data_IF_350779755059
#
_entry.id   IF_350779755059
#
_cell.length_a   1.000
_cell.length_b   1.000
_cell.length_c   1.000
_cell.angle_alpha   90.00
_cell.angle_beta   90.00
_cell.angle_gamma   90.00
#
_symmetry.space_group_name_H-M   'P 1'
#
loop_
_entity.id
_entity.type
_entity.pdbx_description
1 polymer ?
#
# COMPACT_ATOMS: atom_id res chain seq x y z
N UNK A 1 -11.17 -2.36 -10.32
CA UNK A 1 -10.11 -2.68 -10.76
C UNK A 1 -9.25 -1.29 -11.45
N UNK A 2 -8.06 -0.90 -11.05
CA UNK A 2 -7.26 0.01 -11.90
C UNK A 2 -6.72 -0.28 -13.53
N UNK A 3 -6.71 0.32 -13.99
CA UNK A 3 -6.29 -0.21 -15.40
C UNK A 3 -4.47 -0.30 -15.43
N UNK A 4 -4.33 -1.41 -16.04
CA UNK A 4 -2.83 -1.65 -15.65
C UNK A 4 -2.49 -0.41 -17.14
N UNK A 5 -2.04 0.64 -16.61
CA UNK A 5 -1.90 1.95 -18.28
C UNK A 5 -1.74 3.19 -17.74
N UNK A 6 -1.86 3.67 -16.52
CA UNK A 6 -1.90 5.27 -16.14
C UNK A 6 0.12 5.38 -15.42
N UNK A 7 0.83 5.33 -16.46
CA UNK A 7 2.12 6.00 -16.24
C UNK A 7 3.12 6.64 -17.19
N UNK A 8 4.01 7.44 -17.01
CA UNK A 8 4.20 8.08 -18.46
C UNK A 8 5.08 7.34 -19.48
N UNK A 9 5.76 6.22 -18.99
CA UNK A 9 5.97 5.36 -19.61
C UNK A 9 4.98 4.74 -20.60
N UNK A 10 4.11 4.08 -20.32
CA UNK A 10 2.29 3.92 -21.17
C UNK A 10 1.77 5.00 -22.27
N UNK A 11 2.14 6.31 -21.97
CA UNK A 11 1.94 7.62 -22.38
C UNK A 11 3.18 7.52 -24.10
N UNK A 12 4.44 6.92 -23.43
CA UNK A 12 5.25 6.50 -24.82
C UNK A 12 5.69 5.59 -25.40
N UNK A 13 4.35 4.38 -25.38
CA UNK A 13 4.33 2.74 -25.50
C UNK A 13 5.61 2.32 -25.22
N UNK A 14 6.29 2.39 -24.12
CA UNK A 14 7.91 1.74 -23.44
C UNK A 14 7.38 0.82 -22.34
N UNK A 15 6.02 0.58 -21.99
CA UNK A 15 5.74 -0.05 -20.75
C UNK A 15 5.66 -1.89 -21.46
N UNK A 16 5.59 -1.92 -22.59
CA UNK A 16 5.66 -3.45 -22.91
C UNK A 16 7.00 -3.85 -22.52
N UNK A 17 8.24 -3.49 -22.26
CA UNK A 17 9.86 -3.96 -22.70
C UNK A 17 9.70 -4.38 -24.45
N UNK A 18 10.95 -4.99 -24.49
CA UNK A 18 11.68 -5.75 -26.09
C UNK A 18 10.21 -6.27 -26.39
N UNK A 19 9.37 -7.06 -26.38
CA UNK A 19 8.18 -7.38 -26.78
C UNK A 19 7.78 -7.28 -28.83
N UNK A 20 7.83 -7.50 -29.56
CA UNK A 20 6.81 -8.05 -30.76
C UNK A 20 5.79 -7.02 -30.84
N UNK A 21 5.32 -6.30 -32.09
CA UNK A 21 4.31 -5.16 -32.29
C UNK A 21 3.57 -6.54 -32.44
N UNK A 22 3.43 -7.91 -33.32
CA UNK A 22 2.55 -8.65 -33.28
C UNK A 22 2.50 -9.58 -32.02
N UNK A 23 3.58 -9.96 -31.59
CA UNK A 23 2.82 -10.68 -30.20
C UNK A 23 1.97 -9.53 -28.90
N UNK A 24 2.82 -7.85 -28.82
CA UNK A 24 1.69 -7.19 -28.15
C UNK A 24 0.21 -6.99 -28.75
N UNK A 25 -0.05 -7.18 -30.03
CA UNK A 25 -1.36 -7.22 -30.64
C UNK A 25 -2.05 -8.02 -30.53
N UNK A 26 -1.62 -9.46 -30.26
CA UNK A 26 -2.41 -10.16 -30.25
C UNK A 26 -2.53 -10.49 -28.34
N UNK A 27 -1.63 -10.19 -27.66
CA UNK A 27 -1.88 -10.43 -26.04
C UNK A 27 -3.06 -9.31 -25.73
N UNK A 28 -2.92 -7.77 -25.80
CA UNK A 28 -4.45 -6.89 -26.16
C UNK A 28 -5.14 -7.71 -26.65
N UNK A 29 -5.46 -8.19 -27.88
CA UNK A 29 -6.72 -9.10 -28.13
C UNK A 29 -7.40 -10.25 -27.25
N UNK A 30 -6.31 -11.10 -26.63
CA UNK A 30 -6.19 -11.93 -25.77
C UNK A 30 -7.11 -11.61 -24.34
N UNK A 31 -6.43 -10.44 -23.71
CA UNK A 31 -6.79 -9.55 -22.48
C UNK A 31 -8.27 -8.90 -22.89
N UNK A 32 -8.68 -8.30 -24.14
CA UNK A 32 -9.88 -7.81 -24.32
C UNK A 32 -11.02 -8.74 -24.14
N UNK A 33 -11.04 -10.19 -24.69
CA UNK A 33 -11.57 -11.30 -24.69
C UNK A 33 -11.91 -11.83 -23.33
N UNK A 34 -10.91 -11.76 -22.41
CA UNK A 34 -10.97 -12.09 -21.23
C UNK A 34 -11.59 -11.23 -20.62
N UNK A 35 -11.43 -10.11 -20.61
CA UNK A 35 -12.61 -8.93 -20.12
C UNK A 35 -14.05 -9.48 -20.67
N UNK A 36 -14.24 -9.65 -21.61
CA UNK A 36 -15.67 -10.02 -22.04
C UNK A 36 -16.35 -11.72 -22.14
N UNK A 37 -15.35 -11.97 -20.79
CA UNK A 37 -15.79 -13.41 -20.10
C UNK A 37 -15.81 -14.65 -21.43
N UNK A 38 -15.25 -14.28 -22.60
CA UNK A 38 -14.36 -15.12 -23.76
C UNK A 38 -13.08 -15.80 -23.49
N UNK A 39 -13.32 -16.77 -23.00
CA UNK A 39 -11.77 -17.71 -22.62
C UNK A 39 -11.25 -18.10 -23.66
N UNK A 40 -12.53 -19.33 -24.26
CA UNK A 40 -11.96 -19.79 -25.20
C UNK A 40 -11.55 -19.14 -27.14
N UNK A 41 -11.97 -17.78 -26.59
CA UNK A 41 -11.92 -17.10 -28.05
C UNK A 41 -10.47 -16.14 -27.63
N UNK A 42 -10.03 -16.21 -26.58
CA UNK A 42 -9.22 -15.65 -26.07
C UNK A 42 -7.71 -16.73 -26.38
N UNK A 43 -8.02 -17.65 -26.38
CA UNK A 43 -6.97 -18.73 -25.73
C UNK A 43 -5.95 -18.86 -27.10
N UNK A 44 -6.24 -18.67 -28.30
CA UNK A 44 -5.42 -18.65 -29.70
C UNK A 44 -4.82 -17.51 -29.75
N UNK A 45 -5.47 -16.55 -29.50
CA UNK A 45 -4.51 -15.20 -29.47
C UNK A 45 -3.25 -15.33 -28.28
N UNK A 46 -3.66 -15.71 -27.16
CA UNK A 46 -2.45 -15.80 -26.38
C UNK A 46 -1.60 -16.58 -26.46
N UNK A 47 -1.94 -17.65 -27.29
CA UNK A 47 -0.95 -18.36 -27.60
C UNK A 47 0.00 -18.11 -28.82
N UNK A 48 -0.67 -17.45 -29.68
CA UNK A 48 -0.01 -16.84 -30.57
C UNK A 48 1.13 -15.74 -29.98
N UNK A 49 0.55 -15.05 -28.84
CA UNK A 49 1.29 -14.18 -28.43
C UNK A 49 2.61 -14.68 -27.53
N UNK A 50 2.63 -16.07 -26.79
CA UNK A 50 3.55 -16.66 -26.41
C UNK A 50 4.78 -17.12 -27.17
N UNK A 51 4.18 -17.07 -28.97
CA UNK A 51 5.41 -17.56 -29.67
C UNK A 51 6.80 -16.75 -29.27
N UNK A 52 6.71 -15.40 -28.92
CA UNK A 52 7.53 -14.23 -28.40
C UNK A 52 7.97 -14.70 -27.13
N UNK A 53 9.33 -15.41 -27.29
CA UNK A 53 9.42 -15.80 -25.96
C UNK A 53 9.71 -14.47 -24.74
N UNK A 54 9.80 -12.92 -24.98
CA UNK A 54 9.66 -12.04 -24.03
C UNK A 54 8.18 -11.95 -23.82
N UNK A 55 7.30 -12.44 -24.29
CA UNK A 55 5.84 -11.77 -23.83
C UNK A 55 4.97 -12.63 -23.21
N UNK A 56 6.37 -12.68 -21.48
CA UNK A 56 6.03 -13.58 -20.25
C UNK A 56 4.21 -13.22 -20.00
N UNK A 57 3.83 -11.71 -20.60
CA UNK A 57 2.26 -11.20 -19.62
C UNK A 57 1.46 -12.21 -20.34
N UNK A 58 1.75 -12.61 -21.78
CA UNK A 58 1.02 -13.97 -22.06
C UNK A 58 0.79 -15.08 -21.55
N UNK A 59 2.29 -15.38 -20.80
CA UNK A 59 1.58 -16.58 -19.87
C UNK A 59 0.69 -16.55 -18.75
N UNK A 60 1.08 -14.90 -18.05
CA UNK A 60 0.24 -14.38 -16.86
C UNK A 60 -0.87 -14.66 -17.58
N UNK A 61 -1.37 -13.93 -18.78
CA UNK A 61 -3.18 -14.35 -18.81
C UNK A 61 -3.42 -14.92 -19.32
N UNK A 62 -2.62 -16.29 -19.55
CA UNK A 62 -3.25 -17.89 -20.02
C UNK A 62 -3.60 -17.91 -18.09
N UNK A 63 -2.40 -17.96 -17.66
CA UNK A 63 -2.99 -18.54 -16.15
C UNK A 63 -4.10 -17.96 -15.52
N UNK A 64 -4.88 -16.84 -15.58
CA UNK A 64 -6.10 -16.19 -15.42
C UNK A 64 -7.29 -17.34 -15.54
N UNK A 65 -6.88 -18.40 -16.69
CA UNK A 65 -8.13 -18.91 -17.04
C UNK A 65 -7.94 -20.54 -16.59
N UNK A 66 -6.92 -20.69 -16.14
CA UNK A 66 -6.43 -22.04 -15.84
C UNK A 66 -6.85 -22.21 -14.00
N UNK A 67 -7.45 -23.40 -14.03
CA UNK A 67 -7.66 -23.66 -12.43
C UNK A 67 -6.16 -23.79 -11.53
N UNK A 68 -6.28 -23.31 -10.40
CA UNK A 68 -4.98 -22.51 -9.65
C UNK A 68 -4.09 -23.52 -9.58
N UNK A 69 -4.29 -25.20 -9.26
CA UNK A 69 -2.89 -25.70 -9.42
C UNK A 69 -2.39 -25.84 -10.82
N UNK A 70 -3.19 -25.99 -12.05
CA UNK A 70 -2.60 -25.96 -13.10
C UNK A 70 -1.51 -24.60 -13.93
N UNK A 71 -2.34 -23.40 -13.01
CA UNK A 71 -1.75 -22.50 -12.97
C UNK A 71 -0.20 -21.70 -13.13
N UNK A 72 -0.32 -22.35 -11.28
CA UNK A 72 0.64 -22.16 -10.90
C UNK A 72 2.02 -23.21 -11.90
N UNK A 73 1.33 -24.67 -12.13
CA UNK A 73 2.67 -24.74 -12.27
C UNK A 73 3.16 -24.23 -13.80
N UNK A 74 2.20 -23.90 -14.64
CA UNK A 74 2.27 -22.87 -15.69
C UNK A 74 3.34 -22.47 -16.12
N UNK A 75 2.92 -21.28 -14.96
CA UNK A 75 4.18 -20.00 -14.25
C UNK A 75 4.83 -20.02 -14.34
N UNK A 76 5.35 -21.49 -13.67
CA UNK A 76 6.88 -22.10 -13.43
C UNK A 76 7.08 -22.20 -14.79
N UNK A 77 6.70 -23.48 -15.33
CA UNK A 77 7.03 -23.39 -16.78
C UNK A 77 7.66 -21.90 -17.38
N UNK A 78 7.01 -20.82 -17.37
CA UNK A 78 6.65 -19.85 -18.19
C UNK A 78 8.06 -18.86 -17.50
N UNK A 79 8.74 -18.87 -15.85
CA UNK A 79 9.19 -18.50 -15.34
C UNK A 79 11.06 -19.24 -15.55
N UNK A 80 10.57 -20.39 -15.96
CA UNK A 80 12.52 -21.42 -16.30
C UNK A 80 12.51 -20.65 -17.78
N UNK A 81 11.47 -20.84 -18.46
CA UNK A 81 12.07 -20.27 -20.03
C UNK A 81 12.20 -18.98 -20.29
N UNK A 82 11.59 -17.45 -19.74
CA UNK A 82 12.02 -15.93 -18.81
C UNK A 82 13.28 -16.18 -18.61
N UNK A 83 13.78 -17.08 -17.68
CA UNK A 83 15.07 -17.17 -16.74
C UNK A 83 16.30 -17.51 -18.06
N UNK A 84 15.69 -18.34 -19.26
CA UNK A 84 16.71 -18.92 -20.01
C UNK A 84 16.82 -18.01 -21.17
N UNK A 85 15.67 -16.80 -21.72
CA UNK A 85 15.61 -15.69 -22.19
C UNK A 85 16.72 -14.88 -21.73
N UNK A 86 16.35 -14.22 -20.68
CA UNK A 86 17.29 -13.67 -20.15
C UNK A 86 18.52 -13.65 -19.72
N UNK A 87 19.11 -14.76 -19.22
CA UNK A 87 20.57 -15.38 -19.69
C UNK A 87 21.25 -15.20 -21.22
N UNK A 88 20.13 -15.68 -22.40
CA UNK A 88 20.83 -15.27 -23.53
C UNK A 88 20.83 -14.21 -24.09
N UNK A 89 20.14 -12.90 -23.11
CA UNK A 89 20.29 -11.31 -23.72
C UNK A 89 21.24 -11.06 -22.93
N UNK A 90 21.13 -11.37 -21.86
CA UNK A 90 21.85 -10.15 -20.68
C UNK A 90 22.80 -11.04 -20.17
N UNK A 91 23.43 -12.17 -20.46
CA UNK A 91 24.28 -12.74 -20.10
C UNK A 91 24.27 -14.25 -18.77
N UNK A 92 25.01 -14.79 -18.33
CA UNK A 92 24.69 -16.29 -17.50
C UNK A 92 24.36 -15.37 -15.98
N UNK A 93 25.10 -14.13 -15.67
CA UNK A 93 25.42 -13.54 -14.63
C UNK A 93 24.38 -12.59 -13.98
N UNK A 94 23.72 -12.38 -15.35
CA UNK A 94 22.73 -11.59 -14.81
C UNK A 94 21.52 -11.12 -13.77
N UNK A 95 21.19 -12.50 -12.94
CA UNK A 95 20.12 -12.25 -12.10
C UNK A 95 21.44 -12.77 -10.61
N UNK A 96 22.97 -12.14 -11.09
CA UNK A 96 23.91 -12.31 -9.32
C UNK A 96 23.86 -10.31 -9.28
N UNK A 97 24.14 -10.22 -8.00
CA UNK A 97 23.69 -8.82 -7.27
C UNK A 97 25.28 -8.63 -7.64
N UNK A 98 26.33 -8.87 -8.29
CA UNK A 98 27.49 -8.44 -8.67
C UNK A 98 27.58 -8.31 -10.51
N UNK A 99 26.93 -8.50 -10.89
CA UNK A 99 26.46 -8.28 -12.93
C UNK A 99 26.32 -6.87 -12.51
N UNK A 100 26.61 -6.17 -13.74
CA UNK A 100 26.12 -5.01 -14.35
C UNK A 100 24.92 -4.51 -14.37
N UNK A 101 24.42 -5.67 -14.78
CA UNK A 101 22.73 -5.88 -14.68
C UNK A 101 21.63 -6.10 -13.76
N UNK A 102 22.73 -6.71 -12.70
CA UNK A 102 21.97 -7.08 -10.94
C UNK A 102 21.39 -6.19 -10.57
N UNK A 103 20.51 -6.27 -9.42
CA UNK A 103 20.39 -5.17 -8.73
C UNK A 103 21.18 -4.21 -7.98
N UNK A 104 20.95 -2.69 -8.12
CA UNK A 104 19.50 -2.36 -7.90
C UNK A 104 19.24 -2.08 -9.58
N UNK A 105 19.65 -2.50 -10.56
CA UNK A 105 19.65 -1.63 -11.86
C UNK A 105 18.37 -2.63 -12.72
N UNK A 106 18.31 -3.96 -12.10
CA UNK A 106 17.45 -5.01 -13.08
C UNK A 106 16.17 -4.57 -13.40
N UNK A 107 15.59 -3.87 -12.73
CA UNK A 107 14.15 -3.38 -13.50
C UNK A 107 14.04 -1.80 -14.07
N UNK A 108 15.56 -1.44 -14.00
CA UNK A 108 15.72 -0.12 -15.11
C UNK A 108 16.03 -0.79 -16.81
N UNK A 109 15.93 -1.95 -16.36
CA UNK A 109 16.31 -2.50 -18.10
C UNK A 109 15.05 -3.08 -18.85
N UNK A 110 14.73 -3.12 -19.73
CA UNK A 110 13.52 -3.26 -20.34
C UNK A 110 12.99 -4.57 -20.64
N UNK A 111 14.00 -5.40 -21.06
CA UNK A 111 14.18 -6.89 -20.75
C UNK A 111 14.21 -7.59 -19.74
N UNK A 112 13.51 -6.72 -18.53
CA UNK A 112 13.26 -7.84 -17.50
C UNK A 112 12.07 -7.60 -17.26
N UNK A 113 12.06 -6.55 -17.09
CA UNK A 113 9.74 -6.21 -17.20
C UNK A 113 9.16 -7.14 -16.99
N UNK A 114 8.97 -7.92 -18.63
CA UNK A 114 7.95 -8.85 -18.38
C UNK A 114 8.00 -10.03 -17.22
N UNK A 115 9.25 -10.29 -17.83
CA UNK A 115 9.95 -11.27 -16.69
C UNK A 115 9.55 -11.11 -14.64
N UNK A 116 9.80 -9.85 -14.13
CA UNK A 116 9.59 -9.26 -12.98
C UNK A 116 8.12 -9.30 -13.11
N UNK A 117 7.13 -9.48 -13.85
CA UNK A 117 5.76 -8.96 -13.83
C UNK A 117 5.05 -10.09 -13.68
N UNK A 118 5.60 -11.62 -14.20
CA UNK A 118 5.58 -13.09 -14.42
C UNK A 118 6.16 -13.71 -13.12
N UNK A 119 7.11 -13.36 -12.45
CA UNK A 119 7.15 -13.87 -11.05
C UNK A 119 6.52 -13.13 -9.73
N UNK A 120 5.62 -11.69 -9.77
CA UNK A 120 4.76 -11.11 -9.45
C UNK A 120 3.19 -11.93 -9.59
N UNK A 121 2.93 -12.67 -10.62
CA UNK A 121 1.99 -13.27 -10.76
C UNK A 121 2.12 -14.48 -10.27
N UNK A 122 3.43 -15.16 -9.95
CA UNK A 122 3.33 -16.41 -9.06
C UNK A 122 3.64 -16.28 -8.07
N UNK A 123 3.89 -15.52 -7.10
CA UNK A 123 3.80 -14.96 -5.43
C UNK A 123 2.37 -14.95 -5.51
N UNK A 124 2.16 -14.06 -6.28
CA UNK A 124 0.35 -14.08 -5.73
C UNK A 124 -0.43 -15.49 -6.19
N UNK A 125 -0.17 -16.39 -7.14
CA UNK A 125 -0.95 -17.40 -7.16
C UNK A 125 -0.80 -18.25 -5.79
N UNK A 126 0.78 -18.35 -5.51
CA UNK A 126 1.00 -18.73 -4.45
C UNK A 126 0.46 -18.37 -3.07
N UNK A 127 0.33 -17.15 -2.89
CA UNK A 127 -0.28 -16.69 -1.78
C UNK A 127 -1.81 -16.82 -1.88
N UNK A 128 -2.54 -17.01 -3.31
CA UNK A 128 -4.31 -16.92 -3.23
C UNK A 128 -4.54 -18.55 -2.92
N UNK A 129 -3.71 -19.91 -2.70
CA UNK A 129 -3.65 -21.23 -3.15
C UNK A 129 -2.74 -21.07 -1.63
N UNK A 130 -2.83 -20.41 -0.95
CA UNK A 130 -2.14 -20.69 0.73
C UNK A 130 -0.97 -21.26 0.96
N UNK A 131 -0.15 -21.29 -0.17
CA UNK A 131 1.44 -21.72 -0.50
C UNK A 131 2.27 -20.90 0.07
N UNK A 132 2.62 -20.55 1.77
CA UNK A 132 3.42 -19.41 1.90
C UNK A 132 4.37 -19.51 1.59
N UNK A 133 5.35 -20.75 1.93
CA UNK A 133 6.69 -21.49 1.54
C UNK A 133 7.56 -21.09 0.51
N UNK A 134 6.71 -21.55 -0.23
CA UNK A 134 6.62 -21.27 -2.38
C UNK A 134 6.33 -19.65 -2.51
N UNK A 135 5.40 -18.96 -2.42
CA UNK A 135 5.17 -17.60 -2.42
C UNK A 135 6.77 -16.46 -1.72
N UNK A 136 7.19 -17.21 -0.27
CA UNK A 136 8.23 -16.75 0.02
C UNK A 136 9.44 -17.19 -0.77
N UNK A 137 9.59 -18.20 -1.15
CA UNK A 137 10.84 -19.07 -1.91
C UNK A 137 10.83 -17.77 -3.27
N UNK A 138 9.87 -17.86 -4.15
CA UNK A 138 9.32 -16.88 -5.18
C UNK A 138 10.25 -15.10 -5.00
N UNK A 139 9.79 -14.62 -3.76
CA UNK A 139 9.44 -13.21 -3.12
C UNK A 139 11.46 -12.83 -3.01
N UNK A 140 12.59 -13.65 -3.59
CA UNK A 140 13.61 -13.47 -3.91
C UNK A 140 14.19 -12.44 -5.67
N UNK A 141 12.85 -12.34 -6.05
CA UNK A 141 12.34 -11.22 -6.60
C UNK A 141 13.25 -9.48 -6.06
N UNK A 142 12.96 -9.72 -4.80
CA UNK A 142 13.08 -8.22 -4.13
C UNK A 142 14.68 -8.04 -4.09
N UNK A 143 15.60 -8.93 -4.43
CA UNK A 143 16.97 -9.13 -4.45
C UNK A 143 17.31 -8.52 -5.39
N UNK A 144 16.73 -8.52 -6.42
CA UNK A 144 16.60 -8.30 -8.00
C UNK A 144 16.32 -6.77 -8.21
N UNK A 145 15.13 -7.17 -7.18
CA UNK A 145 14.61 -4.88 -6.76
C UNK A 145 14.27 -4.65 -6.15
N UNK A 146 15.78 -3.81 -5.52
CA UNK A 146 15.11 -3.18 -4.45
C UNK A 146 14.45 -2.06 -3.95
N UNK A 147 13.82 -1.42 -5.19
CA UNK A 147 13.32 -0.23 -5.06
C UNK A 147 11.07 -0.72 -4.80
N UNK A 148 11.20 -1.18 -5.05
CA UNK A 148 9.71 -1.54 -4.56
C UNK A 148 9.12 -0.78 -5.80
N UNK A 149 9.40 -1.24 -7.31
CA UNK A 149 8.31 -0.32 -8.12
C UNK A 149 7.64 -1.14 -8.98
N UNK A 150 6.99 -2.14 -8.17
CA UNK A 150 6.01 -3.21 -8.00
C UNK A 150 4.77 -3.49 -7.10
N UNK A 151 4.84 -2.02 -5.79
CA UNK A 151 3.91 -1.74 -5.09
C UNK A 151 3.63 -2.98 -4.23
N UNK A 152 4.53 -3.70 -3.33
CA UNK A 152 4.61 -4.63 -2.47
C UNK A 152 5.11 -4.30 -1.11
N UNK A 153 4.19 -3.89 -0.48
CA UNK A 153 4.83 -3.30 0.70
C UNK A 153 5.41 -4.00 1.60
N UNK A 154 7.15 -4.02 1.93
CA UNK A 154 7.87 -4.59 2.80
C UNK A 154 8.82 -4.02 3.04
N UNK A 155 9.64 -3.78 4.17
CA UNK A 155 10.45 -3.10 4.98
C UNK A 155 11.54 -2.60 4.25
N UNK A 156 12.07 -1.49 4.20
CA UNK A 156 13.83 -1.01 3.60
C UNK A 156 14.30 -1.00 4.92
N UNK A 157 15.43 -1.16 4.30
CA UNK A 157 17.16 -1.19 5.47
C UNK A 157 17.75 -2.32 6.48
N UNK A 158 18.66 -3.16 5.56
CA UNK A 158 19.86 -3.24 5.88
C UNK A 158 20.88 -4.46 5.07
N UNK A 159 21.68 -3.59 4.54
CA UNK A 159 22.79 -4.65 3.31
C UNK A 159 22.72 -6.33 4.17
N UNK A 160 22.05 -7.09 3.27
CA UNK A 160 22.40 -8.31 3.94
C UNK A 160 23.87 -8.95 2.74
N UNK A 161 24.71 -9.89 3.35
CA UNK A 161 25.55 -10.44 2.91
C UNK A 161 25.31 -11.51 1.36
N UNK A 162 25.69 -11.76 0.62
CA UNK A 162 25.57 -12.83 -0.56
C UNK A 162 25.21 -14.09 0.06
N UNK A 163 24.03 -14.87 0.09
CA UNK A 163 23.16 -16.03 0.75
C UNK A 163 22.69 -16.25 1.57
N UNK A 164 22.19 -15.07 2.40
CA UNK A 164 21.48 -14.94 3.45
C UNK A 164 20.00 -14.93 2.87
N UNK A 165 18.93 -15.42 3.49
CA UNK A 165 17.77 -15.24 3.08
C UNK A 165 17.13 -13.36 4.02
N UNK A 166 16.40 -13.17 3.79
CA UNK A 166 16.24 -11.86 4.57
C UNK A 166 15.61 -13.07 5.67
N UNK A 167 16.71 -13.01 6.46
CA UNK A 167 16.45 -13.61 7.77
C UNK A 167 16.54 -12.74 8.82
N UNK A 168 14.08 -12.87 9.24
CA UNK A 168 13.67 -11.91 9.77
C UNK A 168 14.36 -12.49 11.31
N UNK A 169 15.09 -11.39 12.01
CA UNK A 169 15.58 -11.56 12.87
C UNK A 169 14.22 -11.34 14.22
N UNK A 170 13.93 -12.12 15.47
CA UNK A 170 12.98 -12.30 15.79
C UNK A 170 12.50 -10.90 15.76
N UNK A 171 11.22 -10.29 16.24
CA UNK A 171 10.54 -8.71 16.24
C UNK A 171 11.07 -8.22 17.54
N UNK A 172 11.76 -7.18 17.43
CA UNK A 172 12.24 -6.57 17.81
C UNK A 172 11.56 -5.92 19.17
N UNK A 173 12.07 -6.31 20.47
CA UNK A 173 11.70 -5.73 21.95
C UNK A 173 11.56 -4.97 22.38
N UNK A 174 12.50 -4.41 22.34
CA UNK A 174 13.32 -2.93 22.71
C UNK A 174 12.46 -1.65 22.20
N UNK A 175 12.21 -0.47 22.51
CA UNK A 175 12.22 0.66 21.86
C UNK A 175 13.27 0.92 21.36
N UNK A 176 12.71 2.06 20.13
CA UNK A 176 14.03 2.52 19.50
C UNK A 176 14.54 3.92 20.46
N UNK A 177 15.89 4.16 19.70
CA UNK A 177 16.43 5.38 20.23
C UNK A 177 16.13 6.46 19.53
N UNK A 178 16.29 7.78 19.80
CA UNK A 178 15.95 9.28 19.47
C UNK A 178 16.48 9.04 18.59
N UNK A 179 17.71 8.57 17.61
CA UNK A 179 18.74 8.42 16.27
C UNK A 179 17.69 7.94 15.63
N UNK A 180 17.36 6.83 16.23
CA UNK A 180 16.78 5.93 15.19
C UNK A 180 15.16 6.26 14.84
N UNK A 181 14.37 6.79 15.96
CA UNK A 181 12.87 7.05 15.84
C UNK A 181 13.38 9.02 14.43
N UNK A 182 14.57 9.79 14.45
CA UNK A 182 14.61 10.94 13.78
C UNK A 182 14.85 10.02 12.65
N UNK A 183 15.68 8.85 12.52
CA UNK A 183 15.92 8.14 10.90
C UNK A 183 15.30 8.31 10.62
N UNK A 184 13.88 7.06 10.88
CA UNK A 184 12.95 7.03 10.51
C UNK A 184 11.54 7.81 10.66
N UNK A 185 11.55 8.90 11.29
CA UNK A 185 10.42 10.23 10.80
C UNK A 185 11.20 10.56 9.28
N UNK A 186 12.14 10.49 8.88
CA UNK A 186 12.29 11.19 7.56
C UNK A 186 11.78 10.32 6.62
N UNK A 187 11.85 8.74 6.25
CA UNK A 187 11.04 8.16 5.44
C UNK A 187 9.31 7.43 6.01
N UNK A 188 8.95 7.28 6.86
CA UNK A 188 8.33 6.67 7.51
C UNK A 188 6.81 7.23 6.86
N UNK A 189 5.98 6.54 6.03
CA UNK A 189 4.53 6.64 6.08
C UNK A 189 4.09 6.49 6.83
N UNK A 190 2.40 7.53 7.30
CA UNK A 190 1.80 7.05 8.47
C UNK A 190 1.05 5.57 8.86
N UNK A 191 1.09 5.13 7.41
CA UNK A 191 0.17 4.25 7.03
C UNK A 191 1.28 2.81 8.13
N UNK A 192 2.47 2.95 8.59
CA UNK A 192 2.87 2.08 8.45
C UNK A 192 3.29 2.03 10.00
N UNK A 193 2.88 3.24 10.67
CA UNK A 193 3.21 3.42 12.27
C UNK A 193 1.83 2.71 12.81
N UNK A 194 0.74 2.86 12.57
CA UNK A 194 -0.48 2.47 13.15
C UNK A 194 -0.28 0.96 13.41
N UNK A 195 0.31 0.39 11.91
CA UNK A 195 0.61 -1.09 11.55
C UNK A 195 1.46 -1.99 12.87
N UNK A 196 2.29 -1.14 12.98
CA UNK A 196 3.54 -1.02 14.05
C UNK A 196 3.31 -1.43 15.09
N UNK A 197 2.46 -0.38 15.61
CA UNK A 197 1.57 -0.34 17.25
C UNK A 197 1.27 -1.65 17.41
N UNK A 198 -0.07 -1.86 16.62
CA UNK A 198 -0.77 -2.81 16.95
C UNK A 198 -0.08 -4.61 16.50
N UNK A 199 0.75 -4.45 15.72
CA UNK A 199 1.31 -5.40 15.82
C UNK A 199 2.68 -6.10 16.98
N UNK A 200 3.07 -5.10 17.12
CA UNK A 200 3.57 -5.02 18.57
C UNK A 200 2.77 -5.02 19.73
N UNK A 201 1.83 -4.55 19.87
CA UNK A 201 0.26 -5.01 20.87
C UNK A 201 0.18 -6.22 21.04
N UNK A 202 0.09 -6.99 19.79
CA UNK A 202 -0.44 -8.03 18.91
C UNK A 202 0.16 -9.21 19.96
N UNK A 203 1.98 -9.06 19.43
CA UNK A 203 2.66 -10.02 19.96
C UNK A 203 3.29 -10.14 21.41
N UNK A 204 3.66 -8.53 21.89
CA UNK A 204 4.19 -8.64 23.24
C UNK A 204 3.27 -7.64 23.85
N UNK A 205 1.76 -7.50 23.67
CA UNK A 205 1.28 -6.94 24.75
C UNK A 205 1.51 -5.56 24.67
N UNK A 206 0.89 -4.87 25.74
CA UNK A 206 1.40 -3.16 26.38
C UNK A 206 2.11 -3.40 26.97
N UNK A 207 3.83 -3.13 25.69
CA UNK A 207 4.93 -3.20 26.54
C UNK A 207 5.63 -2.03 25.52
N UNK A 208 6.66 -1.62 25.97
CA UNK A 208 7.24 -0.40 25.81
C UNK A 208 7.42 0.04 24.57
N UNK A 209 7.48 -1.12 23.91
CA UNK A 209 7.62 -0.70 22.19
C UNK A 209 6.06 -0.66 21.69
N UNK A 210 5.79 -1.79 22.10
CA UNK A 210 4.21 -1.10 21.82
C UNK A 210 3.41 0.43 21.96
N UNK A 211 3.72 1.01 23.15
CA UNK A 211 3.94 2.18 23.86
C UNK A 211 4.10 3.42 22.71
N UNK A 212 5.87 3.29 22.62
CA UNK A 212 6.42 3.90 22.03
C UNK A 212 5.98 4.09 19.87
N UNK A 213 5.16 2.81 19.62
CA UNK A 213 4.74 3.28 18.26
C UNK A 213 3.21 3.85 18.55
N UNK A 214 2.85 3.43 20.02
CA UNK A 214 1.10 4.27 19.73
C UNK A 214 1.69 5.59 19.69
N UNK A 215 2.23 6.24 20.73
CA UNK A 215 2.66 7.29 21.17
C UNK A 215 3.10 8.19 19.94
N UNK A 216 3.87 7.62 18.97
CA UNK A 216 4.10 8.26 17.55
C UNK A 216 2.78 8.63 16.65
N UNK A 217 1.92 6.94 16.73
CA UNK A 217 0.98 7.33 16.06
C UNK A 217 0.26 8.61 16.61
N UNK A 218 0.36 8.67 17.51
CA UNK A 218 -1.02 9.56 17.98
C UNK A 218 -1.07 11.00 18.20
N UNK A 219 0.14 11.12 17.38
CA UNK A 219 0.72 12.65 16.99
C UNK A 219 -0.54 13.08 15.81
N UNK A 220 -0.74 11.84 15.08
CA UNK A 220 -1.39 11.95 13.93
C UNK A 220 -3.22 11.33 13.75
N UNK A 221 -3.78 11.64 14.85
CA UNK A 221 -4.60 11.17 15.48
C UNK A 221 -5.49 10.73 14.70
N UNK A 222 -6.03 11.00 13.63
CA UNK A 222 -7.19 10.34 12.65
C UNK A 222 -7.59 9.12 12.88
N UNK A 223 -7.08 8.22 12.55
CA UNK A 223 -7.12 6.66 12.95
C UNK A 223 -7.50 6.86 14.03
N UNK A 224 -6.84 6.98 15.21
CA UNK A 224 -7.08 6.52 16.88
C UNK A 224 -8.65 6.98 17.18
N UNK A 225 -9.07 8.51 16.47
CA UNK A 225 -10.08 9.46 16.38
C UNK A 225 -11.22 8.23 16.11
N UNK A 226 -10.93 7.76 14.80
CA UNK A 226 -12.12 6.69 14.43
C UNK A 226 -12.34 5.44 15.29
N UNK A 227 -10.76 4.64 15.38
CA UNK A 227 -11.22 3.71 16.59
C UNK A 227 -11.75 3.64 17.78
N UNK A 228 -11.27 4.99 18.48
CA UNK A 228 -11.81 5.13 20.10
C UNK A 228 -13.10 5.96 20.01
N UNK A 229 -13.67 6.52 18.96
CA UNK A 229 -15.05 6.89 18.80
C UNK A 229 -15.74 5.66 17.96
N UNK A 230 -15.65 4.79 17.59
CA UNK A 230 -16.40 3.37 16.70
C UNK A 230 -16.80 4.06 16.02
N UNK A 231 -16.13 4.98 15.21
CA UNK A 231 -16.76 5.20 14.00
C UNK A 231 -16.74 4.07 12.98
N UNK A 232 -17.89 3.63 12.11
CA UNK A 232 -17.91 2.50 11.53
C UNK A 232 -17.77 3.07 9.91
N UNK A 233 -16.36 2.59 8.85
CA UNK A 233 -16.18 3.18 7.86
C UNK A 233 -17.11 2.82 6.70
N UNK A 234 -17.33 3.74 5.91
CA UNK A 234 -18.14 3.31 5.08
C UNK A 234 -17.85 2.58 3.49
N UNK A 235 -18.88 1.92 2.92
CA UNK A 235 -18.38 1.23 1.77
C UNK A 235 -18.71 2.00 0.54
N UNK A 236 -18.54 3.02 0.93
CA UNK A 236 -18.81 3.95 -0.48
C UNK A 236 -17.89 4.14 -0.83
N UNK A 237 -18.10 4.55 -2.50
CA UNK A 237 -17.04 4.63 -3.27
C UNK A 237 -16.42 5.79 -2.76
N UNK A 238 -14.96 6.15 -3.11
CA UNK A 238 -14.08 7.13 -2.54
C UNK A 238 -13.94 8.20 -3.61
N UNK A 239 -14.68 9.41 -3.21
CA UNK A 239 -14.76 10.58 -3.90
C UNK A 239 -13.77 11.81 -3.85
N UNK A 240 -12.85 11.52 -3.04
CA UNK A 240 -11.86 12.46 -2.94
C UNK A 240 -10.36 11.90 -4.15
N UNK A 241 -10.20 12.77 -4.83
CA UNK A 241 -9.32 12.99 -5.94
C UNK A 241 -8.20 12.92 -5.12
N UNK A 242 -7.43 13.86 -4.41
CA UNK A 242 -5.97 13.59 -3.21
C UNK A 242 -5.84 12.75 -1.62
N UNK A 243 -5.14 12.19 -1.75
CA UNK A 243 -4.69 11.51 -0.24
C UNK A 243 -3.85 12.44 0.12
N UNK A 244 -4.19 12.90 1.72
CA UNK A 244 -3.28 14.00 2.18
C UNK A 244 -2.65 13.41 3.35
N UNK A 245 -1.19 13.38 3.85
CA UNK A 245 -0.58 12.81 4.83
C UNK A 245 -1.66 13.01 6.38
N UNK A 246 -2.03 12.23 6.79
CA UNK A 246 -3.02 12.43 7.87
C UNK A 246 -4.20 12.94 7.64
N UNK A 247 -4.99 12.61 6.44
CA UNK A 247 -6.48 12.95 5.87
C UNK A 247 -7.28 12.13 6.44
N UNK A 248 -8.56 12.67 6.61
CA UNK A 248 -9.53 11.23 6.26
C UNK A 248 -9.81 10.27 5.61
N UNK A 249 -9.19 10.21 4.54
CA UNK A 249 -8.81 8.99 3.54
C UNK A 249 -7.88 8.41 3.91
N UNK A 250 -6.36 8.83 4.71
CA UNK A 250 -5.37 7.64 5.18
C UNK A 250 -6.15 7.11 6.12
N UNK A 251 -6.59 7.58 7.21
CA UNK A 251 -7.46 6.84 8.20
C UNK A 251 -8.57 5.95 7.92
N UNK A 252 -9.06 5.53 6.40
CA UNK A 252 -10.62 5.19 5.94
C UNK A 252 -9.24 4.34 5.07
N UNK A 253 -8.03 4.34 4.73
CA UNK A 253 -7.78 3.00 4.29
C UNK A 253 -7.25 2.44 5.03
N UNK A 254 -6.43 2.95 5.64
CA UNK A 254 -5.85 1.88 7.22
C UNK A 254 -6.87 1.00 8.32
N UNK A 255 -8.17 2.16 8.39
CA UNK A 255 -9.34 0.94 9.04
C UNK A 255 -10.07 -0.10 7.99
N UNK A 256 -10.16 0.10 6.49
CA UNK A 256 -10.34 -0.84 5.96
C UNK A 256 -10.07 -1.95 5.76
N UNK A 257 -8.69 -1.98 6.29
CA UNK A 257 -7.90 -3.10 6.46
C UNK A 257 -7.37 -3.24 7.75
N UNK A 258 -7.86 -3.24 8.84
CA UNK A 258 -7.35 -3.20 10.27
C UNK A 258 -8.50 -2.74 11.52
N UNK A 259 -9.65 -2.41 10.97
CA UNK A 259 -10.46 -2.70 11.52
C UNK A 259 -10.91 -3.11 12.54
N UNK A 260 -10.82 -4.00 12.46
CA UNK A 260 -11.81 -5.31 13.00
C UNK A 260 -10.56 -5.71 14.06
N UNK A 261 -9.52 -5.82 14.01
CA UNK A 261 -8.39 -5.74 14.96
C UNK A 261 -8.08 -4.72 15.79
N UNK A 262 -8.84 -3.28 15.54
CA UNK A 262 -8.81 -2.27 16.16
C UNK A 262 -9.99 -2.30 17.24
N UNK A 263 -10.84 -3.40 16.74
CA UNK A 263 -12.28 -2.93 17.06
C UNK A 263 -12.11 -4.41 18.48
N UNK A 264 -11.10 -5.20 18.91
CA UNK A 264 -11.42 -6.44 19.76
C UNK A 264 -10.79 -5.04 21.23
N UNK A 265 -11.38 -6.29 22.17
CA UNK A 265 -11.60 -5.79 23.47
C UNK A 265 -10.35 -5.19 23.83
N UNK A 266 -9.09 -5.62 23.65
CA UNK A 266 -7.90 -5.76 24.24
C UNK A 266 -7.15 -4.38 23.64
N UNK A 267 -6.79 -4.14 21.92
CA UNK A 267 -6.87 -3.16 21.61
C UNK A 267 -7.35 -1.74 21.89
N UNK A 268 -8.59 -1.96 21.79
CA UNK A 268 -9.42 -0.90 21.87
C UNK A 268 -9.68 -0.47 23.19
N UNK A 269 -9.31 -1.50 24.53
CA UNK A 269 -9.41 -0.64 26.02
C UNK A 269 -8.08 -0.19 25.79
N UNK A 270 -6.74 -0.73 25.30
CA UNK A 270 -5.45 -0.34 25.36
C UNK A 270 -5.38 1.06 24.61
N UNK A 271 -5.72 1.58 23.21
CA UNK A 271 -5.77 2.75 23.35
C UNK A 271 -6.79 3.91 23.92
N UNK A 272 -8.13 3.76 24.30
CA UNK A 272 -8.87 4.23 24.71
C UNK A 272 -8.71 3.99 26.53
N UNK A 273 -7.56 3.73 27.05
CA UNK A 273 -7.23 4.07 28.10
C UNK A 273 -5.55 4.96 28.65
N UNK A 274 -4.98 4.96 27.69
CA UNK A 274 -3.78 5.94 27.14
C UNK A 274 -3.58 7.38 27.36
N UNK A 275 -3.02 7.80 28.12
CA UNK A 275 -3.19 9.09 28.98
C UNK A 275 -2.76 10.16 27.60
N UNK A 276 -1.77 9.42 27.17
CA UNK A 276 -0.83 10.29 25.70
C UNK A 276 -1.92 10.46 24.68
N UNK A 277 -2.23 9.07 23.96
CA UNK A 277 -3.47 8.95 23.03
C UNK A 277 -4.72 10.16 23.12
N UNK A 278 -5.05 10.21 24.79
CA UNK A 278 -6.42 11.37 25.32
C UNK A 278 -5.68 11.94 24.83
N UNK A 279 -4.23 12.90 25.40
CA UNK A 279 -4.02 14.15 25.02
C UNK A 279 -4.13 13.96 23.63
N UNK A 280 -3.85 13.53 22.73
CA UNK A 280 -4.16 13.85 21.33
C UNK A 280 -5.56 14.00 20.73
N UNK A 281 -6.19 12.59 21.09
CA UNK A 281 -7.58 12.90 20.03
C UNK A 281 -8.72 13.35 20.54
N UNK A 282 -8.65 13.96 22.13
CA UNK A 282 -9.37 14.67 22.51
C UNK A 282 -9.69 16.42 22.48
N UNK A 283 -10.56 16.58 21.47
CA UNK A 283 -10.03 18.04 20.93
C UNK A 283 -10.21 19.52 21.90
N UNK A 284 -10.01 20.42 21.65
CA UNK A 284 -10.21 21.97 22.44
C UNK A 284 -10.74 22.67 21.77
N UNK A 285 -11.81 23.15 22.14
CA UNK A 285 -12.98 24.14 21.44
C UNK A 285 -12.33 25.24 20.81
N UNK A 286 -13.18 25.52 19.30
CA UNK A 286 -12.12 26.16 19.07
C UNK A 286 -12.35 27.65 18.90
N UNK A 287 -13.33 28.20 19.55
CA UNK A 287 -13.85 29.26 20.30
C UNK A 287 -12.72 29.12 21.68
N UNK A 288 -11.64 30.44 21.20
CA UNK A 288 -10.71 30.43 22.15
C UNK A 288 -11.37 30.91 23.55
N UNK A 289 -12.14 31.75 23.54
CA UNK A 289 -12.69 32.28 24.81
C UNK A 289 -13.33 30.82 26.29
N UNK A 290 -13.77 29.56 24.95
CA UNK A 290 -14.46 28.52 25.94
C UNK A 290 -13.26 27.80 26.96
N UNK A 291 -12.13 27.56 26.08
CA UNK A 291 -11.10 26.67 26.94
C UNK A 291 -11.83 25.32 27.11
N UNK A 292 -13.04 24.91 26.86
CA UNK A 292 -13.49 23.35 26.96
C UNK A 292 -12.83 22.41 26.09
N UNK A 293 -12.69 21.42 26.80
CA UNK A 293 -12.59 19.51 26.25
C UNK A 293 -13.01 18.92 25.77
N UNK A 294 -12.98 18.48 25.08
CA UNK A 294 -13.67 17.00 24.93
C UNK A 294 -14.05 16.06 26.15
N UNK A 295 -14.51 15.53 26.56
CA UNK A 295 -14.86 14.45 27.72
C UNK A 295 -14.59 13.00 26.74
N UNK A 296 -15.14 12.86 25.79
CA UNK A 296 -14.72 11.84 24.60
C UNK A 296 -14.77 12.11 23.28
N UNK A 297 -14.26 11.64 23.00
CA UNK A 297 -13.85 11.43 21.61
C UNK A 297 -15.42 12.09 20.59
N UNK A 298 -15.06 12.96 19.70
CA UNK A 298 -16.21 13.31 18.65
C UNK A 298 -17.19 13.24 19.69
N UNK A 299 -17.17 14.29 20.53
CA UNK A 299 -18.32 14.78 21.23
C UNK A 299 -19.38 15.96 20.83
N UNK A 300 -18.18 17.02 19.99
CA UNK A 300 -18.20 17.94 19.68
C UNK A 300 -18.68 17.99 18.11
N UNK A 301 -19.46 19.55 17.89
CA UNK A 301 -20.11 19.71 16.54
C UNK A 301 -19.13 20.15 15.71
N UNK A 302 -18.87 19.73 14.47
CA UNK A 302 -17.91 20.17 13.59
C UNK A 302 -18.89 21.29 12.69
N UNK A 303 -17.95 22.40 12.45
CA UNK A 303 -18.45 23.38 11.29
C UNK A 303 -19.00 22.55 9.77
N UNK A 304 -20.11 23.08 9.89
CA UNK A 304 -21.19 22.43 8.48
C UNK A 304 -20.16 23.01 7.14
N UNK A 305 -19.75 24.43 6.97
CA UNK A 305 -18.91 24.47 6.18
C UNK A 305 -17.46 24.18 5.59
N UNK A 306 -16.40 24.56 6.69
CA UNK A 306 -15.05 23.88 6.55
C UNK A 306 -14.71 22.40 6.69
N UNK A 307 -15.57 22.09 7.62
CA UNK A 307 -15.45 20.98 8.76
C UNK A 307 -14.45 20.82 9.17
N UNK A 308 -13.35 21.85 9.11
CA UNK A 308 -11.93 21.82 10.40
C UNK A 308 -12.03 22.51 11.80
N UNK A 309 -13.20 23.11 12.22
CA UNK A 309 -13.33 23.34 13.60
C UNK A 309 -14.58 23.00 14.22
N UNK A 310 -14.54 22.94 15.54
CA UNK A 310 -15.04 22.08 16.17
C UNK A 310 -15.77 22.80 17.33
N UNK A 311 -16.83 22.84 17.91
CA UNK A 311 -17.45 23.73 19.26
C UNK A 311 -18.12 22.78 20.02
N UNK A 312 -17.89 22.92 21.40
CA UNK A 312 -19.00 22.16 21.99
C UNK A 312 -20.30 22.88 22.04
N UNK A 313 -20.38 24.06 21.26
CA UNK A 313 -21.82 24.42 21.41
C UNK A 313 -22.34 25.55 20.20
N UNK A 314 -23.65 25.31 19.91
CA UNK A 314 -24.00 26.46 18.72
C UNK A 314 -23.34 27.80 18.97
N UNK A 315 -23.52 28.09 20.48
CA UNK A 315 -23.19 29.50 20.95
C UNK A 315 -21.75 29.75 20.65
N UNK A 316 -20.80 28.83 20.84
CA UNK A 316 -19.13 29.05 20.70
C UNK A 316 -19.14 29.60 19.54
N UNK A 317 -19.34 28.44 18.21
CA UNK A 317 -19.59 28.98 16.90
C UNK A 317 -19.99 30.09 16.42
N UNK A 318 -20.94 30.03 17.01
CA UNK A 318 -21.82 31.60 16.30
C UNK A 318 -20.80 32.81 17.21
N UNK A 319 -20.74 33.14 18.40
CA UNK A 319 -19.02 33.83 18.91
C UNK A 319 -17.94 33.90 18.23
N UNK A 320 -17.71 32.60 18.05
CA UNK A 320 -15.97 32.54 16.76
C UNK A 320 -16.57 32.95 15.52
N UNK A 321 -17.60 32.97 14.83
CA UNK A 321 -18.10 33.21 13.56
C UNK A 321 -17.55 34.61 13.25
N UNK A 322 -17.01 35.60 13.50
CA UNK A 322 -16.73 37.11 13.09
C UNK A 322 -15.34 36.44 12.54
N UNK A 323 -14.51 36.13 13.19
CA UNK A 323 -13.02 35.75 13.06
C UNK A 323 -12.81 34.67 12.42
N UNK A 324 -13.42 33.38 12.73
CA UNK A 324 -13.33 31.84 11.52
C UNK A 324 -14.11 32.17 10.03
N UNK A 325 -14.58 33.26 9.88
CA UNK A 325 -15.59 33.28 8.65
C UNK A 325 -14.79 33.33 7.44
N UNK A 326 -13.96 34.26 7.39
CA UNK A 326 -12.87 34.48 6.39
C UNK A 326 -12.12 33.18 5.71
N UNK A 327 -11.73 32.50 6.95
CA UNK A 327 -10.76 31.18 6.66
C UNK A 327 -11.97 30.12 6.07
N UNK A 328 -13.04 29.54 7.07
CA UNK A 328 -14.09 28.85 6.31
C UNK A 328 -14.30 28.85 5.46
N UNK A 329 -14.61 30.46 4.40
CA UNK A 329 -14.36 30.38 2.58
C UNK A 329 -13.64 30.07 2.20
N UNK A 330 -12.65 30.52 2.65
CA UNK A 330 -10.98 30.11 1.98
C UNK A 330 -10.88 28.49 1.68
N UNK A 331 -10.97 28.04 2.49
CA UNK A 331 -11.27 26.30 3.04
C UNK A 331 -12.40 25.62 1.95
N UNK A 332 -13.66 26.21 1.99
CA UNK A 332 -14.73 26.03 1.07
C UNK A 332 -14.41 25.50 -0.63
N UNK A 333 -13.73 27.16 -1.27
CA UNK A 333 -13.41 27.63 -2.32
C UNK A 333 -12.26 26.66 -2.50
N UNK A 334 -11.30 26.35 -2.05
CA UNK A 334 -10.20 25.05 -1.60
C UNK A 334 -10.78 23.69 -2.26
N UNK A 335 -11.61 23.35 -1.18
CA UNK A 335 -12.22 22.06 -1.26
C UNK A 335 -12.89 21.53 -2.73
N UNK A 336 -13.68 22.84 -3.04
CA UNK A 336 -14.67 22.83 -4.27
C UNK A 336 -13.69 23.47 -5.65
N UNK A 337 -12.17 23.82 -5.95
CA UNK A 337 -11.45 23.85 -6.65
C UNK A 337 -11.04 22.24 -6.87
N UNK A 338 -10.19 21.54 -5.68
CA UNK A 338 -10.04 20.47 -5.87
C UNK A 338 -11.09 19.09 -6.05
N UNK A 339 -11.99 19.36 -6.47
CA UNK A 339 -13.03 18.01 -6.47
C UNK A 339 -14.06 18.38 -8.27
N UNK A 340 -13.12 20.05 -9.10
CA UNK A 340 -13.48 20.15 -10.45
C UNK A 340 -12.19 19.34 -11.43
N UNK A 341 -10.85 19.20 -10.60
CA UNK A 341 -9.75 18.21 -10.89
C UNK A 341 -10.13 16.87 -10.90
#
# INVERSE_FOLDING_TARGET
MPRPGFGFEGFMGIGGGTVSKESEANLKRGQELIEKRKPTEALPFLLKAMEDPNNLDASSSVALMLPQDLAIEFLQKAELNGRRHLHSVLGPDCFELTSEYGAPHFWGILETRPYMRLLGTLVRSYVDAGRWNEAHHEHRILRICQSDNMGQPLARERRSPPGSGIDFSPPRRTPMTDAQIAKMNKWVDLQVIYSAALAAFTLDGDSSLARQYLHMAAQYPLVLIKVIGKFQERADVDTHPTRTMNGSEDARDHLWLAQDLWMQDAPWNWVSRDPFVQAWVLRECSNVQCKKREERVGQWQKCAGCKQQWYCSRVCQKSHWPDHKKACKETQRREESMRMW
#
